data_IF_157137560195
#
_entry.id   IF_157137560195
#
_cell.length_a   1.000
_cell.length_b   1.000
_cell.length_c   1.000
_cell.angle_alpha   90.00
_cell.angle_beta   90.00
_cell.angle_gamma   90.00
#
_symmetry.space_group_name_H-M   'P 1'
#
loop_
_entity.id
_entity.type
_entity.pdbx_description
1 polymer ?
#
# COMPACT_ATOMS: atom_id res chain seq x y z
N UNK A 1 62.87 14.51 -7.87
CA UNK A 1 61.49 15.01 -8.62
C UNK A 1 61.04 16.30 -7.75
N UNK A 2 60.16 17.40 -8.44
CA UNK A 2 60.25 18.84 -8.45
C UNK A 2 59.43 18.54 -7.12
N UNK A 3 59.26 19.81 -6.14
CA UNK A 3 58.14 20.05 -4.88
C UNK A 3 57.65 20.82 -5.03
N UNK A 4 57.62 21.79 -6.25
CA UNK A 4 56.80 22.52 -7.27
C UNK A 4 55.75 21.36 -8.11
N UNK A 5 55.86 20.13 -8.50
CA UNK A 5 55.21 19.18 -9.11
C UNK A 5 54.30 18.53 -7.96
N UNK A 6 54.23 18.52 -6.86
CA UNK A 6 53.67 17.76 -5.84
C UNK A 6 52.81 18.67 -4.95
N UNK A 7 53.41 19.59 -4.86
CA UNK A 7 52.50 20.96 -4.75
C UNK A 7 50.70 21.36 -5.70
N UNK A 8 50.97 21.44 -6.89
CA UNK A 8 50.35 21.15 -8.03
C UNK A 8 49.69 20.01 -7.69
N UNK A 9 49.85 18.95 -7.84
CA UNK A 9 49.36 17.55 -7.68
C UNK A 9 48.53 17.66 -6.44
N UNK A 10 49.24 17.91 -5.06
CA UNK A 10 48.50 18.19 -3.64
C UNK A 10 46.87 19.43 -4.11
N UNK A 11 47.30 20.62 -4.49
CA UNK A 11 46.62 21.41 -5.00
C UNK A 11 45.49 21.08 -5.83
N UNK A 12 45.27 20.26 -6.87
CA UNK A 12 44.70 19.78 -7.45
C UNK A 12 43.80 18.41 -7.08
N UNK A 13 44.20 17.80 -6.31
CA UNK A 13 43.38 16.83 -5.30
C UNK A 13 42.41 16.94 -4.49
N UNK A 14 42.98 18.18 -3.27
CA UNK A 14 42.20 18.93 -2.66
C UNK A 14 41.21 19.46 -3.42
N UNK A 15 41.29 20.28 -4.70
CA UNK A 15 40.06 20.89 -5.58
C UNK A 15 39.46 19.78 -5.88
N UNK A 16 39.33 18.54 -6.59
CA UNK A 16 39.03 17.60 -6.76
C UNK A 16 38.29 16.61 -5.76
N UNK A 17 38.82 16.72 -4.52
CA UNK A 17 38.09 16.23 -2.86
C UNK A 17 37.24 17.33 -2.53
N UNK A 18 36.96 18.90 -2.84
CA UNK A 18 36.71 19.91 -2.09
C UNK A 18 35.27 19.88 -3.36
N UNK A 19 35.44 19.88 -4.83
CA UNK A 19 34.36 19.57 -6.17
C UNK A 19 33.34 18.39 -5.85
N UNK A 20 34.56 17.17 -4.88
CA UNK A 20 33.67 15.52 -5.37
C UNK A 20 32.30 15.40 -4.58
N UNK A 21 31.47 16.50 -3.69
CA UNK A 21 30.20 16.26 -3.31
C UNK A 21 29.17 17.18 -4.59
N UNK A 22 29.72 18.34 -5.32
CA UNK A 22 29.36 18.83 -5.90
C UNK A 22 28.96 18.19 -7.07
N UNK A 23 29.88 17.19 -7.59
CA UNK A 23 29.68 16.52 -9.09
C UNK A 23 29.84 15.18 -8.71
N UNK A 24 30.34 14.29 -8.02
CA UNK A 24 29.77 13.08 -7.57
C UNK A 24 28.90 13.03 -6.96
N UNK A 25 27.38 11.84 -7.62
CA UNK A 25 26.41 11.39 -6.61
C UNK A 25 26.82 10.45 -5.53
N UNK A 26 25.88 10.62 -4.41
CA UNK A 26 25.61 9.85 -3.27
C UNK A 26 24.74 9.15 -2.91
N UNK A 27 24.86 7.72 -3.05
CA UNK A 27 23.80 6.82 -2.90
C UNK A 27 23.10 6.61 -2.06
N UNK A 28 23.72 6.92 -0.67
CA UNK A 28 22.83 6.83 1.04
C UNK A 28 22.15 8.13 0.83
N UNK A 29 22.67 9.66 0.60
CA UNK A 29 22.03 10.90 0.38
C UNK A 29 20.61 10.66 -0.67
N UNK A 30 20.89 9.93 -1.56
CA UNK A 30 19.36 9.55 -2.56
C UNK A 30 18.27 8.56 -1.90
N UNK A 31 19.09 7.74 -1.40
CA UNK A 31 17.67 6.83 -0.46
C UNK A 31 17.37 8.01 0.85
N UNK A 32 18.42 8.38 1.34
CA UNK A 32 17.46 9.63 2.47
C UNK A 32 16.60 10.01 2.26
N UNK A 33 17.03 11.23 0.92
CA UNK A 33 15.84 11.99 0.37
C UNK A 33 15.13 11.48 0.10
N UNK A 34 14.82 10.10 -0.54
CA UNK A 34 13.60 9.30 -0.63
C UNK A 34 13.33 9.02 0.59
N UNK A 35 13.44 8.38 1.06
CA UNK A 35 12.81 7.99 2.78
C UNK A 35 12.22 9.19 3.46
N UNK A 36 12.83 10.65 3.53
CA UNK A 36 12.27 11.78 3.71
C UNK A 36 10.92 11.83 3.29
N UNK A 37 11.23 11.40 1.51
CA UNK A 37 9.99 12.45 0.71
C UNK A 37 8.51 11.05 1.00
N UNK A 38 9.13 9.82 1.37
CA UNK A 38 7.98 8.60 1.64
C UNK A 38 7.21 9.35 2.46
N UNK A 39 8.20 9.64 3.84
CA UNK A 39 7.19 9.94 5.19
C UNK A 39 6.58 11.41 5.38
N UNK A 40 7.24 12.36 4.12
CA UNK A 40 5.99 13.86 4.05
C UNK A 40 4.94 13.32 2.91
N UNK A 41 4.69 12.35 1.86
CA UNK A 41 3.87 11.58 1.52
C UNK A 41 2.90 11.12 2.13
N UNK A 42 3.36 9.95 3.01
CA UNK A 42 2.43 9.49 3.96
C UNK A 42 1.87 10.40 4.90
N UNK A 43 2.32 11.56 5.23
CA UNK A 43 1.68 12.40 6.48
C UNK A 43 1.05 13.83 5.44
N UNK A 44 0.70 13.33 3.90
CA UNK A 44 -0.22 13.87 3.06
C UNK A 44 0.72 15.72 2.49
N UNK A 45 2.15 15.59 3.02
CA UNK A 45 2.75 17.01 2.51
C UNK A 45 3.05 16.87 1.26
N UNK A 46 2.25 16.93 0.23
CA UNK A 46 2.84 15.86 -1.00
C UNK A 46 4.43 16.96 -1.93
N UNK A 47 3.57 18.36 -1.74
CA UNK A 47 4.81 19.27 -1.87
C UNK A 47 5.96 19.63 -1.09
N UNK A 48 6.16 19.02 0.02
CA UNK A 48 7.16 18.66 0.27
C UNK A 48 7.75 17.13 0.32
N UNK A 49 6.98 16.54 -0.13
CA UNK A 49 7.26 15.22 -1.13
C UNK A 49 7.84 15.19 -2.16
N UNK A 50 7.19 16.18 -2.84
CA UNK A 50 7.85 16.30 -4.21
C UNK A 50 9.04 16.92 -4.36
N UNK A 51 9.20 17.98 -3.57
CA UNK A 51 10.61 18.33 -3.13
C UNK A 51 11.63 17.64 -2.96
N UNK A 52 11.44 16.82 -2.19
CA UNK A 52 12.12 15.79 -1.82
C UNK A 52 12.64 14.79 -3.08
N UNK A 53 11.76 14.24 -3.03
CA UNK A 53 12.02 13.28 -4.41
C UNK A 53 12.48 13.88 -5.47
N UNK A 54 12.34 14.84 -5.92
CA UNK A 54 12.93 15.45 -7.48
C UNK A 54 14.39 16.12 -6.82
N UNK A 55 14.88 15.72 -5.66
CA UNK A 55 16.12 16.24 -5.03
C UNK A 55 17.28 14.74 -4.79
N UNK A 56 16.09 13.46 -4.48
CA UNK A 56 16.67 12.20 -5.20
C UNK A 56 17.24 12.05 -6.30
N UNK A 57 16.20 12.06 -7.18
CA UNK A 57 16.23 12.35 -8.50
C UNK A 57 17.48 13.12 -8.99
N UNK A 58 17.81 14.16 -8.53
CA UNK A 58 19.07 14.94 -8.92
C UNK A 58 19.67 14.42 -8.99
N UNK A 59 20.06 13.91 -7.25
CA UNK A 59 21.66 13.57 -6.63
C UNK A 59 21.79 11.96 -7.81
N UNK A 60 21.32 11.05 -7.96
CA UNK A 60 21.15 9.67 -8.67
C UNK A 60 21.19 9.90 -10.02
N UNK A 61 21.14 10.79 -10.60
CA UNK A 61 21.62 11.31 -11.87
C UNK A 61 23.47 12.25 -12.03
N UNK A 62 23.82 11.73 -11.03
CA UNK A 62 25.24 12.13 -10.58
C UNK A 62 25.72 10.79 -10.78
N UNK A 63 27.10 11.20 -11.56
CA UNK A 63 28.37 10.01 -11.74
C UNK A 63 28.38 9.56 -10.02
N UNK A 64 28.47 7.91 -9.81
CA UNK A 64 28.63 7.61 -9.22
C UNK A 64 27.33 7.07 -8.37
N UNK A 65 25.96 7.49 -7.92
CA UNK A 65 25.23 6.94 -7.30
C UNK A 65 25.17 6.18 -7.92
N UNK A 66 24.96 4.96 -7.17
CA UNK A 66 24.34 3.61 -7.70
C UNK A 66 22.40 3.56 -6.89
N UNK A 67 21.82 3.01 -7.73
CA UNK A 67 20.43 2.85 -6.72
C UNK A 67 19.50 1.63 -7.02
N UNK A 68 20.67 0.83 -7.15
CA UNK A 68 19.74 -0.41 -7.45
C UNK A 68 19.62 -1.22 -6.07
N UNK A 69 20.03 -0.68 -5.69
CA UNK A 69 19.91 -1.36 -3.99
C UNK A 69 18.65 -0.83 -3.46
N UNK A 70 18.45 0.52 -3.58
CA UNK A 70 17.20 1.34 -3.59
C UNK A 70 15.97 1.00 -4.29
N UNK A 71 15.71 0.79 -5.92
CA UNK A 71 14.72 -0.24 -6.33
C UNK A 71 15.68 0.30 -8.05
N UNK A 72 15.38 -1.36 -8.76
CA UNK A 72 16.20 -1.55 -9.47
C UNK A 72 15.86 -0.32 -11.24
N UNK A 73 14.54 -0.05 -10.80
CA UNK A 73 14.52 0.91 -11.84
C UNK A 73 13.94 2.13 -11.03
N UNK A 74 14.68 2.58 -10.37
CA UNK A 74 14.85 4.29 -9.65
C UNK A 74 13.98 4.76 -10.29
N UNK A 75 14.58 5.68 -11.38
CA UNK A 75 14.03 6.75 -12.05
C UNK A 75 12.73 6.77 -12.47
N UNK A 76 12.06 5.76 -12.87
CA UNK A 76 10.79 4.90 -12.84
C UNK A 76 10.19 5.59 -11.58
N UNK A 77 10.78 4.72 -10.80
CA UNK A 77 9.75 4.62 -9.71
C UNK A 77 9.93 5.90 -8.86
N UNK A 78 10.88 6.60 -9.12
CA UNK A 78 10.32 8.45 -8.48
C UNK A 78 9.68 9.16 -8.49
N UNK A 79 9.78 8.73 -10.49
CA UNK A 79 8.66 10.23 -10.92
C UNK A 79 7.36 9.31 -10.72
N UNK A 80 7.12 7.76 -10.83
CA UNK A 80 5.94 7.80 -10.49
C UNK A 80 5.75 8.07 -9.17
N UNK A 81 6.56 8.00 -7.89
CA UNK A 81 6.39 8.68 -6.61
C UNK A 81 5.67 10.10 -6.95
N UNK A 82 6.37 11.04 -7.88
CA UNK A 82 6.01 12.15 -7.96
C UNK A 82 4.69 12.36 -8.59
N UNK A 83 4.30 12.14 -9.89
CA UNK A 83 2.85 11.53 -10.26
C UNK A 83 2.17 11.89 -9.04
N UNK A 84 1.75 10.35 -8.34
CA UNK A 84 1.16 10.03 -7.27
C UNK A 84 1.11 11.24 -6.44
N UNK A 85 1.83 12.07 -6.27
CA UNK A 85 1.71 13.17 -4.93
C UNK A 85 1.08 14.27 -6.40
N UNK A 86 1.24 14.58 -7.31
CA UNK A 86 0.03 15.89 -8.28
C UNK A 86 -1.23 15.19 -8.33
N UNK A 87 -1.05 13.76 -8.60
CA UNK A 87 -2.46 13.16 -8.54
C UNK A 87 -3.28 13.69 -7.28
N UNK A 88 -2.67 13.26 -6.29
CA UNK A 88 -3.67 14.02 -5.02
C UNK A 88 -3.26 15.32 -4.43
N UNK A 89 -2.34 16.12 -5.24
CA UNK A 89 -2.59 16.95 -4.64
C UNK A 89 -4.01 17.65 -5.63
N UNK A 90 -4.09 17.48 -6.53
CA UNK A 90 -5.65 17.75 -7.90
C UNK A 90 -6.54 16.93 -6.83
N UNK A 91 -6.74 15.76 -6.44
CA UNK A 91 -7.60 15.47 -5.57
C UNK A 91 -8.58 16.88 -4.09
N UNK A 92 -7.60 16.98 -4.08
CA UNK A 92 -7.00 18.01 -2.36
C UNK A 92 -7.30 19.41 -2.80
N UNK A 93 -7.11 19.55 -3.67
CA UNK A 93 -7.13 20.88 -4.31
C UNK A 93 -8.10 21.60 -5.06
N UNK A 94 -8.60 19.92 -6.27
CA UNK A 94 -9.65 20.51 -7.18
C UNK A 94 -9.03 21.39 -8.45
N UNK A 95 -7.54 21.16 -8.00
CA UNK A 95 -6.84 21.77 -9.12
C UNK A 95 -6.59 21.00 -9.89
N UNK A 96 -7.23 20.88 -11.56
CA UNK A 96 -7.40 20.16 -12.50
C UNK A 96 -5.71 20.21 -13.15
N UNK A 97 -4.61 21.27 -12.98
CA UNK A 97 -3.45 21.45 -13.74
C UNK A 97 -2.33 20.61 -12.91
N UNK A 98 -2.62 19.68 -11.92
CA UNK A 98 -1.95 19.07 -11.17
C UNK A 98 -2.20 17.68 -11.64
N UNK A 99 -3.07 17.42 -12.44
CA UNK A 99 -3.47 15.77 -13.37
C UNK A 99 -2.59 16.05 -14.47
N UNK A 100 -2.37 17.31 -15.08
CA UNK A 100 -1.50 17.57 -16.07
C UNK A 100 -0.38 17.46 -15.56
N UNK A 101 0.05 17.96 -14.71
CA UNK A 101 1.65 17.28 -13.95
C UNK A 101 1.49 16.07 -13.98
N UNK A 102 1.16 15.08 -13.49
CA UNK A 102 1.18 13.85 -12.98
C UNK A 102 1.31 13.20 -14.53
N UNK A 103 0.64 13.47 -15.28
CA UNK A 103 0.88 12.95 -16.67
C UNK A 103 2.49 13.66 -17.21
N UNK A 104 2.55 14.79 -17.30
CA UNK A 104 3.39 14.99 -17.76
C UNK A 104 4.79 13.96 -17.02
N UNK A 105 4.97 13.68 -16.08
CA UNK A 105 5.86 12.54 -15.17
C UNK A 105 5.84 11.19 -15.69
N UNK A 106 4.46 10.46 -15.69
CA UNK A 106 4.21 9.84 -15.75
C UNK A 106 4.62 9.06 -17.55
N UNK A 107 4.38 10.24 -18.50
CA UNK A 107 4.91 10.29 -20.01
C UNK A 107 6.36 10.10 -20.04
N UNK A 108 6.92 11.13 -19.23
CA UNK A 108 8.45 11.31 -19.05
C UNK A 108 9.02 9.41 -19.12
N UNK A 109 8.35 8.96 -18.15
CA UNK A 109 9.48 7.87 -18.20
C UNK A 109 8.86 6.43 -18.29
N UNK A 110 7.55 6.24 -18.95
CA UNK A 110 6.86 5.17 -19.44
C UNK A 110 7.89 4.48 -20.65
N UNK A 111 8.62 5.13 -21.68
CA UNK A 111 8.64 4.12 -22.85
C UNK A 111 10.08 3.53 -22.22
N UNK A 112 10.79 4.07 -21.32
CA UNK A 112 12.18 3.22 -20.71
C UNK A 112 11.63 2.65 -18.94
N UNK A 113 10.70 2.46 -18.93
CA UNK A 113 9.99 1.51 -18.23
C UNK A 113 10.22 0.19 -17.96
N UNK A 114 10.86 -0.41 -16.93
CA UNK A 114 11.50 -1.61 -17.77
C UNK A 114 11.18 -2.65 -16.22
N UNK A 115 10.18 -2.38 -14.72
CA UNK A 115 9.90 -3.23 -13.88
C UNK A 115 9.12 -3.27 -14.50
N UNK A 116 8.25 -4.80 -14.28
CA UNK A 116 6.78 -4.92 -14.60
C UNK A 116 5.71 -4.12 -13.81
N UNK A 117 6.42 -4.30 -11.99
CA UNK A 117 5.58 -3.86 -11.07
C UNK A 117 5.32 -1.83 -11.06
N UNK A 118 6.24 -1.61 -12.04
CA UNK A 118 6.58 0.15 -12.18
C UNK A 118 5.62 0.01 -13.27
N UNK A 119 5.27 -0.37 -14.42
CA UNK A 119 4.71 -0.23 -15.28
C UNK A 119 3.31 -0.37 -15.50
N UNK A 120 2.73 -1.72 -14.90
CA UNK A 120 1.33 -1.66 -14.14
C UNK A 120 1.10 -0.27 -13.15
N UNK A 121 1.35 -0.11 -12.42
CA UNK A 121 1.32 0.99 -11.12
C UNK A 121 1.18 2.25 -12.57
N UNK A 122 2.18 2.50 -13.48
CA UNK A 122 2.47 3.79 -14.28
C UNK A 122 0.76 3.42 -15.26
N UNK A 123 1.00 2.93 -15.50
CA UNK A 123 -0.52 2.53 -17.32
C UNK A 123 -1.76 2.52 -15.92
N UNK A 124 -2.04 2.46 -15.08
CA UNK A 124 -3.26 2.50 -13.89
C UNK A 124 -3.23 4.08 -13.86
N UNK A 125 -2.18 4.51 -13.03
CA UNK A 125 -1.93 6.32 -12.72
C UNK A 125 -2.69 6.86 -13.86
N UNK A 126 -2.06 6.53 -15.28
CA UNK A 126 -2.09 7.07 -16.36
C UNK A 126 -3.40 7.30 -17.24
N UNK A 127 -4.46 5.97 -16.80
CA UNK A 127 -5.82 5.30 -17.17
C UNK A 127 -6.05 6.49 -15.81
N UNK A 128 -5.98 6.63 -14.89
CA UNK A 128 -6.69 7.28 -13.86
C UNK A 128 -6.88 8.65 -13.74
N UNK A 129 -5.75 9.41 -14.35
CA UNK A 129 -5.55 10.84 -14.35
C UNK A 129 -6.40 11.08 -15.58
N UNK A 130 -5.90 10.38 -16.73
CA UNK A 130 -6.66 10.48 -17.69
C UNK A 130 -8.53 10.78 -18.04
N UNK A 131 -8.55 9.29 -16.45
CA UNK A 131 -9.85 9.90 -16.28
C UNK A 131 -10.68 11.09 -15.81
N UNK A 132 -9.43 11.23 -14.79
CA UNK A 132 -10.06 12.48 -13.84
C UNK A 132 -9.93 13.63 -14.37
N UNK A 133 -9.48 14.08 -15.60
CA UNK A 133 -9.93 15.06 -16.96
C UNK A 133 -10.46 14.68 -17.65
N UNK A 134 -11.42 13.78 -17.70
CA UNK A 134 -12.86 13.50 -18.30
C UNK A 134 -12.01 12.83 -19.94
N UNK A 135 -10.89 12.57 -20.35
CA UNK A 135 -10.37 12.40 -21.24
C UNK A 135 -10.54 10.33 -21.39
N UNK A 136 -11.93 10.26 -21.58
CA UNK A 136 -11.99 8.88 -21.23
C UNK A 136 -12.09 8.40 -22.48
N UNK A 137 -12.02 8.45 -23.44
CA UNK A 137 -11.02 8.01 -24.90
C UNK A 137 -9.71 7.41 -24.73
N UNK A 138 -8.74 7.90 -24.07
CA UNK A 138 -7.68 7.33 -23.68
C UNK A 138 -7.37 7.14 -22.14
N UNK A 139 -8.41 7.61 -21.32
CA UNK A 139 -8.49 6.45 -20.16
C UNK A 139 -9.30 5.16 -20.14
N UNK A 140 -10.18 4.69 -21.13
CA UNK A 140 -10.27 3.13 -21.91
C UNK A 140 -9.45 2.71 -22.74
N UNK A 141 -8.23 3.41 -22.88
CA UNK A 141 -7.27 2.78 -23.76
C UNK A 141 -6.63 2.45 -22.82
N UNK A 142 -6.05 3.16 -22.03
CA UNK A 142 -4.56 2.89 -21.10
C UNK A 142 -5.27 1.44 -19.60
N UNK A 143 -6.85 1.76 -19.62
CA UNK A 143 -6.89 0.56 -18.78
C UNK A 143 -7.04 -0.81 -19.29
N UNK A 144 -7.65 -0.69 -21.10
CA UNK A 144 -7.69 -2.09 -21.72
C UNK A 144 -6.40 -2.49 -21.76
N UNK A 145 -5.05 -1.49 -21.88
CA UNK A 145 -3.70 -1.73 -22.36
C UNK A 145 -3.39 -2.41 -20.79
N UNK A 146 -3.95 -1.95 -19.97
CA UNK A 146 -3.72 -2.40 -18.28
C UNK A 146 -4.05 -4.14 -18.49
N UNK A 147 -5.43 -3.96 -18.33
CA UNK A 147 -6.34 -5.70 -18.58
C UNK A 147 -5.84 -6.73 -19.36
N UNK A 148 -4.85 -6.07 -20.72
CA UNK A 148 -3.93 -6.88 -21.71
C UNK A 148 -2.90 -7.10 -21.44
N UNK A 149 -1.95 -6.71 -20.62
CA UNK A 149 -0.28 -6.72 -20.21
C UNK A 149 -0.31 -7.02 -19.08
N UNK A 150 -1.15 -6.96 -18.17
CA UNK A 150 -1.06 -7.21 -16.46
C UNK A 150 -2.26 -7.90 -16.43
N UNK A 151 -3.08 -9.15 -16.99
CA UNK A 151 -4.04 -9.28 -16.61
C UNK A 151 -4.32 -9.47 -14.67
N UNK A 152 -3.29 -10.40 -13.98
CA UNK A 152 -3.08 -10.52 -12.70
C UNK A 152 -2.87 -9.51 -11.94
N UNK A 153 -2.77 -8.09 -12.00
CA UNK A 153 -2.78 -6.77 -11.65
C UNK A 153 -4.10 -6.50 -10.46
N UNK A 154 -3.15 -5.80 -9.42
CA UNK A 154 -4.10 -5.74 -8.48
C UNK A 154 -5.59 -4.36 -8.67
N UNK A 155 -5.33 -3.94 -9.97
CA UNK A 155 -5.86 -2.65 -10.63
C UNK A 155 -6.80 -2.69 -11.68
N UNK A 156 -6.70 -4.42 -11.82
CA UNK A 156 -7.29 -4.82 -13.33
C UNK A 156 -9.15 -5.11 -12.61
N UNK A 157 -9.53 -5.53 -11.43
CA UNK A 157 -10.81 -4.86 -11.32
C UNK A 157 -11.13 -3.76 -11.17
N UNK A 158 -10.46 -2.35 -10.61
CA UNK A 158 -10.65 -1.21 -10.70
C UNK A 158 -10.59 -0.33 -12.14
N UNK A 159 -9.99 -1.35 -13.06
CA UNK A 159 -9.96 -0.62 -14.97
C UNK A 159 -11.15 -1.51 -15.06
N UNK A 160 -11.92 -2.23 -14.87
CA UNK A 160 -13.09 -3.01 -15.26
C UNK A 160 -14.15 -2.21 -15.31
N UNK A 161 -14.19 -1.79 -13.83
CA UNK A 161 -15.26 -1.25 -13.07
C UNK A 161 -15.15 0.17 -13.47
N UNK A 162 -14.09 0.78 -13.65
CA UNK A 162 -13.84 2.43 -14.03
C UNK A 162 -14.28 2.58 -15.63
N UNK A 163 -13.83 1.79 -16.65
CA UNK A 163 -14.65 1.31 -18.26
C UNK A 163 -16.13 0.93 -17.98
N UNK A 164 -16.35 0.31 -17.23
CA UNK A 164 -17.86 0.38 -17.36
C UNK A 164 -18.91 1.75 -17.16
N UNK A 165 -18.07 2.23 -15.94
CA UNK A 165 -18.40 3.58 -16.00
C UNK A 165 -18.44 4.42 -17.43
N UNK A 166 -17.08 4.60 -17.67
CA UNK A 166 -17.21 5.34 -19.05
C UNK A 166 -18.19 5.26 -19.74
N UNK A 167 -18.28 4.13 -20.26
CA UNK A 167 -19.58 3.17 -21.13
C UNK A 167 -20.57 3.67 -20.47
N UNK A 168 -21.25 3.83 -19.30
CA UNK A 168 -22.58 3.83 -18.71
C UNK A 168 -22.48 5.51 -18.92
N UNK A 169 -21.51 6.54 -18.34
CA UNK A 169 -21.82 8.07 -18.64
C UNK A 169 -22.24 8.27 -20.47
N UNK A 170 -21.36 7.66 -21.27
CA UNK A 170 -21.11 7.80 -22.58
C UNK A 170 -22.89 6.82 -23.05
N UNK A 171 -23.62 6.79 -22.85
CA UNK A 171 -24.63 6.33 -22.76
C UNK A 171 -24.48 4.20 -23.47
N UNK A 172 -23.47 4.02 -23.77
CA UNK A 172 -22.76 2.99 -24.47
C UNK A 172 -23.75 1.72 -23.17
N UNK A 173 -24.60 1.75 -23.06
CA UNK A 173 -25.00 0.50 -22.20
C UNK A 173 -25.03 -1.22 -22.04
N UNK A 174 -25.12 -1.52 -23.56
CA UNK A 174 -24.18 -2.53 -23.40
C UNK A 174 -23.17 -3.32 -23.09
N UNK A 175 -22.18 -2.44 -23.55
CA UNK A 175 -21.20 -2.44 -23.66
C UNK A 175 -20.30 -2.30 -22.18
N UNK A 176 -21.15 -1.03 -21.55
CA UNK A 176 -21.14 -1.09 -20.01
C UNK A 176 -21.32 -2.56 -19.16
N UNK A 177 -22.76 -3.13 -19.41
CA UNK A 177 -23.29 -4.43 -18.86
C UNK A 177 -22.40 -5.14 -19.16
N UNK A 178 -22.20 -5.34 -20.34
CA UNK A 178 -20.85 -6.64 -20.53
C UNK A 178 -19.33 -6.33 -19.94
N UNK A 179 -18.93 -5.26 -19.71
CA UNK A 179 -17.56 -5.04 -18.85
C UNK A 179 -17.87 -4.82 -17.55
N UNK A 180 -18.87 -4.65 -16.75
CA UNK A 180 -19.58 -4.83 -15.41
C UNK A 180 -20.12 -6.40 -15.18
N UNK A 181 -20.46 -6.97 -16.51
CA UNK A 181 -20.48 -9.08 -16.16
C UNK A 181 -19.32 -9.47 -16.04
N UNK A 182 -17.45 -8.72 -16.94
CA UNK A 182 -16.92 -9.28 -16.87
C UNK A 182 -16.16 -9.29 -15.84
N UNK A 183 -16.20 -8.07 -15.18
CA UNK A 183 -16.02 -7.87 -13.82
C UNK A 183 -16.16 -9.26 -12.34
N UNK A 184 -17.42 -8.88 -12.59
CA UNK A 184 -18.28 -10.07 -11.81
C UNK A 184 -17.53 -11.82 -11.45
N UNK A 185 -17.35 -11.84 -13.03
CA UNK A 185 -17.45 -13.56 -13.09
C UNK A 185 -15.69 -13.58 -13.10
N UNK A 186 -14.68 -12.70 -13.04
CA UNK A 186 -13.59 -12.40 -13.53
C UNK A 186 -12.76 -12.31 -11.98
N UNK A 187 -13.23 -11.50 -11.56
CA UNK A 187 -13.19 -10.80 -9.82
C UNK A 187 -14.16 -10.88 -8.68
N UNK A 188 -14.59 -12.03 -8.53
CA UNK A 188 -16.35 -11.82 -8.00
C UNK A 188 -16.03 -11.73 -6.10
N UNK A 189 -14.35 -11.72 -5.90
CA UNK A 189 -14.71 -11.25 -4.55
C UNK A 189 -13.96 -9.45 -4.47
N UNK A 190 -13.91 -8.72 -5.63
CA UNK A 190 -13.06 -7.37 -5.52
C UNK A 190 -14.67 -6.41 -4.96
N UNK A 191 -13.88 -5.30 -4.44
CA UNK A 191 -14.72 -4.47 -3.86
C UNK A 191 -15.75 -3.69 -4.62
N UNK A 192 -15.50 -4.05 -6.16
CA UNK A 192 -16.69 -3.09 -7.68
C UNK A 192 -17.89 -3.91 -7.78
N UNK A 193 -17.45 -5.38 -7.20
CA UNK A 193 -18.73 -6.47 -7.73
C UNK A 193 -20.00 -6.32 -7.44
N UNK A 194 -20.22 -5.66 -6.26
CA UNK A 194 -21.52 -5.01 -6.10
C UNK A 194 -22.08 -3.38 -6.37
N UNK A 195 -21.29 -2.77 -6.61
CA UNK A 195 -21.28 -1.42 -7.73
C UNK A 195 -21.65 -1.85 -8.82
N UNK A 196 -20.91 -3.15 -9.30
CA UNK A 196 -21.08 -3.80 -11.13
C UNK A 196 -22.73 -4.54 -10.99
N UNK A 197 -22.75 -5.23 -10.05
CA UNK A 197 -24.15 -5.30 -10.47
C UNK A 197 -25.23 -4.67 -10.28
N UNK A 198 -25.63 -3.52 -9.44
CA UNK A 198 -25.91 -2.81 -9.21
C UNK A 198 -26.01 -1.72 -10.72
N UNK A 199 -24.90 -1.27 -11.14
CA UNK A 199 -24.95 -0.75 -12.72
C UNK A 199 -25.32 -1.48 -13.91
N UNK A 200 -25.38 -3.15 -13.60
CA UNK A 200 -26.31 -3.48 -14.58
C UNK A 200 -27.67 -3.73 -14.39
N UNK A 201 -28.36 -3.36 -12.96
CA UNK A 201 -29.32 -3.89 -12.50
C UNK A 201 -29.92 -2.41 -13.21
N UNK A 202 -29.32 -1.15 -12.78
CA UNK A 202 -29.62 0.12 -13.52
C UNK A 202 -29.92 0.74 -15.23
N UNK A 203 -28.96 -0.24 -15.59
CA UNK A 203 -28.76 -0.54 -17.58
C UNK A 203 -30.41 -1.20 -17.82
N UNK A 204 -30.47 -2.51 -17.22
CA UNK A 204 -31.75 -3.53 -17.23
C UNK A 204 -33.00 -2.63 -17.01
N UNK A 205 -33.24 -1.39 -16.01
CA UNK A 205 -34.26 -0.92 -15.74
C UNK A 205 -34.31 0.28 -16.81
N UNK A 206 -33.57 0.94 -17.10
CA UNK A 206 -33.53 1.63 -17.96
C UNK A 206 -34.13 1.45 -19.57
N UNK A 207 -33.53 -0.09 -20.13
CA UNK A 207 -34.50 -0.34 -20.81
C UNK A 207 -35.89 -1.18 -21.01
N UNK A 208 -36.15 -1.43 -19.71
CA UNK A 208 -37.37 -2.01 -19.18
C UNK A 208 -38.31 -0.91 -19.36
N UNK A 209 -38.06 0.14 -18.71
CA UNK A 209 -38.77 1.44 -18.89
C UNK A 209 -39.01 1.91 -20.49
N UNK A 210 -37.05 2.32 -21.21
CA UNK A 210 -37.65 2.12 -22.99
C UNK A 210 -38.95 1.37 -23.53
N UNK A 211 -38.70 0.31 -23.01
CA UNK A 211 -39.66 -0.64 -23.34
C UNK A 211 -41.25 -0.88 -23.09
N UNK A 212 -40.92 -0.39 -21.63
CA UNK A 212 -42.64 0.36 -21.46
C UNK A 212 -43.12 1.68 -22.32
N UNK A 213 -42.28 2.63 -21.97
CA UNK A 213 -42.55 3.75 -22.72
C UNK A 213 -42.75 3.35 -24.53
N UNK A 214 -42.42 2.41 -25.12
CA UNK A 214 -42.40 2.27 -26.56
C UNK A 214 -43.88 1.34 -26.54
N UNK A 215 -44.17 0.30 -25.64
CA UNK A 215 -45.57 -0.10 -25.86
C UNK A 215 -46.92 0.40 -25.22
N UNK A 216 -46.68 1.51 -24.64
CA UNK A 216 -47.87 2.59 -24.02
C UNK A 216 -47.96 3.06 -25.17
N UNK A 217 -47.62 3.71 -26.30
CA UNK A 217 -47.65 4.35 -27.49
C UNK A 217 -48.10 3.23 -28.01
N UNK A 218 -48.12 2.02 -27.75
CA UNK A 218 -49.17 1.05 -28.78
C UNK A 218 -50.07 0.60 -28.34
N UNK A 219 -50.08 0.61 -27.26
CA UNK A 219 -51.40 -0.29 -26.04
C UNK A 219 -52.29 0.85 -25.33
N UNK A 220 -53.00 1.73 -25.67
CA UNK A 220 -54.09 2.58 -24.98
C UNK A 220 -55.44 1.55 -25.03
N UNK A 221 -55.04 0.22 -24.70
CA UNK A 221 -56.57 -0.09 -24.35
C UNK A 221 -56.61 -1.08 -22.81
N UNK A 222 -57.08 -1.41 -21.88
CA UNK A 222 -57.08 -2.54 -20.70
C UNK A 222 -56.90 -2.68 -19.56
N UNK A 223 -56.77 -1.65 -18.18
CA UNK A 223 -57.28 -1.34 -17.33
C UNK A 223 -57.00 -3.48 -16.36
N UNK A 224 -56.36 -2.92 -15.43
CA UNK A 224 -56.30 -3.58 -13.56
C UNK A 224 -56.13 -4.25 -13.38
N UNK A 225 -55.24 -4.37 -12.34
CA UNK A 225 -55.46 -5.17 -11.02
C UNK A 225 -54.24 -4.77 -10.08
N UNK A 226 -54.59 -4.01 -8.96
CA UNK A 226 -53.47 -3.75 -7.76
C UNK A 226 -53.35 -5.12 -6.43
N UNK A 227 -52.15 -5.81 -6.32
CA UNK A 227 -51.96 -6.56 -5.28
C UNK A 227 -51.07 -5.66 -3.52
N UNK A 228 -52.02 -6.08 -3.06
CA UNK A 228 -51.93 -6.06 -1.06
C UNK A 228 -50.38 -5.95 -0.44
N UNK A 229 -50.48 -4.95 0.22
CA UNK A 229 -49.56 -4.74 1.59
C UNK A 229 -48.53 -5.45 2.29
N UNK A 230 -47.34 -5.57 2.22
CA UNK A 230 -46.48 -6.85 2.86
C UNK A 230 -46.08 -5.80 4.26
N UNK A 231 -46.32 -6.64 5.16
CA UNK A 231 -45.51 -5.91 6.19
C UNK A 231 -44.01 -5.15 6.51
N UNK A 232 -43.74 -4.25 7.37
CA UNK A 232 -42.19 -3.64 7.36
C UNK A 232 -41.09 -4.23 7.23
N UNK A 233 -40.31 -4.66 6.13
CA UNK A 233 -38.84 -5.61 6.59
C UNK A 233 -38.17 -4.62 7.45
N UNK A 234 -37.69 -5.67 8.69
CA UNK A 234 -36.55 -4.23 9.23
C UNK A 234 -35.89 -3.81 8.32
N UNK A 235 -35.03 -2.78 8.70
CA UNK A 235 -34.31 -1.74 7.38
C UNK A 235 -32.82 -3.07 7.58
N UNK A 236 -32.11 -2.88 6.56
CA UNK A 236 -30.93 -3.50 6.53
C UNK A 236 -29.57 -3.04 7.99
N UNK A 237 -29.79 -1.73 7.97
CA UNK A 237 -28.76 -1.84 8.93
C UNK A 237 -28.86 -2.20 10.28
N UNK A 238 -29.93 -1.94 10.79
CA UNK A 238 -30.69 -2.75 12.23
C UNK A 238 -30.16 -4.58 12.13
N UNK A 239 -30.10 -4.77 10.70
CA UNK A 239 -30.26 -6.43 10.75
C UNK A 239 -28.67 -6.52 10.91
N UNK A 240 -27.71 -5.79 10.13
CA UNK A 240 -26.58 -5.79 10.23
C UNK A 240 -25.73 -5.53 11.77
N UNK A 241 -26.69 -4.37 12.48
CA UNK A 241 -26.16 -3.97 13.69
C UNK A 241 -26.17 -5.41 14.75
N UNK A 242 -27.35 -6.22 14.43
CA UNK A 242 -27.43 -7.73 15.51
C UNK A 242 -26.30 -8.67 15.02
N UNK A 243 -26.17 -8.97 14.08
CA UNK A 243 -25.17 -9.97 14.09
C UNK A 243 -23.67 -9.67 14.20
N UNK A 244 -23.25 -8.03 14.57
CA UNK A 244 -22.06 -7.51 14.91
C UNK A 244 -21.97 -7.88 16.51
N UNK A 245 -22.93 -7.69 16.92
CA UNK A 245 -23.21 -7.54 18.65
C UNK A 245 -23.44 -9.07 18.66
N UNK A 246 -23.91 -10.08 18.14
CA UNK A 246 -23.83 -11.47 18.27
C UNK A 246 -22.40 -11.94 18.14
N UNK A 247 -21.71 -11.52 16.96
CA UNK A 247 -20.26 -12.14 16.54
C UNK A 247 -19.09 -11.87 17.82
N UNK A 248 -19.43 -10.50 18.09
CA UNK A 248 -18.53 -9.94 19.20
C UNK A 248 -19.01 -10.47 20.59
N UNK A 249 -20.39 -11.09 20.67
CA UNK A 249 -20.54 -11.56 22.18
C UNK A 249 -19.88 -13.31 22.22
N UNK A 250 -20.11 -13.45 20.78
CA UNK A 250 -19.36 -15.10 21.07
C UNK A 250 -17.65 -15.44 20.92
N UNK A 251 -17.07 -14.07 20.58
CA UNK A 251 -15.84 -13.67 20.65
C UNK A 251 -15.22 -14.05 22.35
N UNK A 252 -16.55 -12.61 23.20
CA UNK A 252 -15.74 -12.56 24.30
C UNK A 252 -16.26 -13.65 25.04
N UNK A 253 -17.23 -14.63 25.04
CA UNK A 253 -17.15 -16.34 25.36
C UNK A 253 -16.27 -17.12 24.71
N UNK A 254 -15.09 -16.52 24.06
CA UNK A 254 -14.21 -17.24 23.60
C UNK A 254 -14.99 -18.68 22.45
N UNK A 255 -15.79 -17.98 21.96
CA UNK A 255 -16.34 -19.12 20.82
C UNK A 255 -15.69 -18.73 19.12
N UNK A 256 -14.46 -18.62 19.35
CA UNK A 256 -13.41 -17.75 18.43
C UNK A 256 -13.87 -17.98 16.69
N UNK A 257 -14.13 -19.32 16.82
CA UNK A 257 -14.51 -20.18 14.85
C UNK A 257 -15.85 -19.55 14.79
N UNK A 258 -16.54 -19.65 16.14
CA UNK A 258 -17.86 -19.17 15.42
C UNK A 258 -18.22 -17.67 15.60
N UNK A 259 -17.44 -16.95 16.12
CA UNK A 259 -17.47 -15.11 15.69
C UNK A 259 -16.73 -14.65 14.96
N UNK A 260 -15.54 -15.68 14.20
CA UNK A 260 -15.11 -15.24 12.31
C UNK A 260 -16.57 -15.43 11.88
N UNK A 261 -17.04 -16.38 11.97
CA UNK A 261 -17.86 -16.74 11.13
C UNK A 261 -19.37 -15.94 11.35
N UNK A 262 -19.51 -15.35 12.12
CA UNK A 262 -20.62 -14.31 12.36
C UNK A 262 -20.01 -13.10 11.42
N UNK A 263 -18.68 -12.94 11.30
CA UNK A 263 -18.60 -11.41 11.38
C UNK A 263 -18.21 -11.56 9.62
N UNK A 264 -18.01 -13.14 9.12
CA UNK A 264 -17.96 -13.14 7.69
C UNK A 264 -19.03 -13.18 7.33
N UNK A 265 -20.11 -13.74 7.78
CA UNK A 265 -21.39 -14.10 7.68
C UNK A 265 -21.93 -12.36 6.90
N UNK A 266 -21.94 -11.91 8.32
CA UNK A 266 -22.26 -10.10 8.33
C UNK A 266 -21.58 -9.49 7.27
N UNK A 267 -20.12 -9.29 6.54
CA UNK A 267 -19.83 -9.02 5.93
C UNK A 267 -20.14 -9.86 4.40
N UNK A 268 -20.74 -10.61 4.12
CA UNK A 268 -21.24 -11.00 3.08
C UNK A 268 -22.58 -10.81 2.39
N UNK A 269 -23.94 -10.94 3.87
CA UNK A 269 -25.18 -10.89 3.70
C UNK A 269 -25.61 -9.11 3.85
N UNK A 270 -24.69 -8.58 4.51
CA UNK A 270 -24.90 -6.64 4.68
C UNK A 270 -23.61 -5.86 4.47
N UNK A 271 -23.27 -5.86 2.83
CA UNK A 271 -21.78 -5.45 2.46
C UNK A 271 -22.35 -4.00 2.29
N UNK A 272 -23.14 -3.08 2.34
CA UNK A 272 -23.29 -2.21 2.20
C UNK A 272 -23.58 -1.53 3.44
N UNK A 273 -23.44 -2.18 4.72
CA UNK A 273 -22.98 -1.24 6.05
C UNK A 273 -21.91 -1.07 6.47
N UNK A 274 -20.94 -0.36 5.48
CA UNK A 274 -19.73 -0.30 5.68
C UNK A 274 -18.86 0.31 7.20
N UNK A 275 -19.96 0.62 7.82
CA UNK A 275 -19.46 0.98 9.72
C UNK A 275 -19.26 -0.51 10.28
N UNK A 276 -20.28 -1.16 10.27
CA UNK A 276 -20.35 -2.57 11.05
C UNK A 276 -19.56 -3.70 9.56
N UNK A 277 -19.11 -3.50 8.82
CA UNK A 277 -18.54 -4.23 8.54
C UNK A 277 -17.25 -4.22 8.46
N UNK A 278 -16.35 -2.65 8.99
CA UNK A 278 -15.18 -2.11 8.97
C UNK A 278 -15.29 -2.86 10.44
N UNK A 279 -15.47 -2.54 11.15
CA UNK A 279 -15.78 -3.05 13.09
C UNK A 279 -15.52 -4.73 12.63
N UNK A 280 -16.43 -5.57 11.48
CA UNK A 280 -16.14 -6.66 11.95
C UNK A 280 -14.98 -7.49 11.28
N UNK A 281 -14.59 -7.25 10.36
CA UNK A 281 -12.75 -7.28 9.79
C UNK A 281 -11.73 -6.66 10.81
N UNK A 282 -12.26 -5.53 12.09
CA UNK A 282 -11.18 -5.02 12.61
C UNK A 282 -11.06 -6.76 13.90
N UNK A 283 -12.25 -6.90 14.09
CA UNK A 283 -12.77 -7.83 15.24
C UNK A 283 -12.00 -9.28 14.62
N UNK A 284 -12.49 -9.50 13.43
CA UNK A 284 -11.41 -10.82 12.59
C UNK A 284 -9.88 -10.64 13.11
N UNK A 285 -9.33 -9.33 12.77
CA UNK A 285 -7.96 -9.21 12.32
C UNK A 285 -8.01 -8.85 14.30
N UNK A 286 -7.97 -8.52 14.86
CA UNK A 286 -7.89 -8.54 16.31
C UNK A 286 -8.05 -10.41 16.70
N UNK A 287 -8.77 -11.20 16.38
CA UNK A 287 -8.59 -12.49 16.77
C UNK A 287 -7.38 -13.14 16.24
N UNK A 288 -7.17 -13.09 15.11
CA UNK A 288 -6.22 -13.35 14.77
C UNK A 288 -4.51 -12.92 15.10
N UNK A 289 -4.83 -11.55 15.02
CA UNK A 289 -3.55 -10.56 16.14
C UNK A 289 -3.46 -11.53 17.41
N UNK A 290 -4.40 -11.72 18.11
CA UNK A 290 -4.51 -12.22 19.73
C UNK A 290 -4.01 -13.90 19.47
N UNK A 291 -3.95 -14.40 17.96
CA UNK A 291 -3.62 -15.63 18.21
C UNK A 291 -2.25 -15.87 17.45
N UNK A 292 -1.56 -14.46 17.17
CA UNK A 292 -0.12 -14.62 16.90
C UNK A 292 0.24 -14.71 15.15
N UNK A 293 -0.78 -14.77 14.94
CA UNK A 293 -1.31 -15.14 13.48
C UNK A 293 -1.33 -13.55 12.12
N UNK A 294 -0.09 -13.04 12.35
CA UNK A 294 0.08 -11.83 12.01
C UNK A 294 -0.14 -11.79 10.66
N UNK A 295 -0.56 -13.23 9.58
CA UNK A 295 -0.58 -12.86 8.75
C UNK A 295 -2.73 -12.32 7.98
N UNK A 296 -3.05 -13.55 8.54
CA UNK A 296 -4.39 -13.01 8.70
C UNK A 296 -4.79 -11.80 9.55
N UNK A 297 -4.40 -11.80 10.12
CA UNK A 297 -4.45 -10.03 11.15
C UNK A 297 -4.54 -9.08 10.48
N UNK A 298 -2.96 -8.96 9.64
CA UNK A 298 -2.66 -8.13 8.94
C UNK A 298 -4.34 -8.02 7.30
N UNK A 299 -4.11 -9.09 6.64
CA UNK A 299 -5.25 -8.81 5.68
C UNK A 299 -6.60 -8.02 6.33
N UNK A 300 -7.02 -8.42 7.33
CA UNK A 300 -8.00 -8.18 7.70
C UNK A 300 -7.74 -6.30 8.20
N UNK A 301 -7.09 -6.48 8.66
CA UNK A 301 -6.37 -4.77 9.14
C UNK A 301 -6.24 -4.01 7.82
N UNK A 302 -6.03 -4.46 6.56
CA UNK A 302 -5.95 -4.21 5.19
C UNK A 302 -7.63 -3.19 4.72
N UNK A 303 -8.25 -4.41 4.93
CA UNK A 303 -9.75 -4.53 4.65
C UNK A 303 -10.47 -3.74 5.40
N UNK A 304 -10.09 -3.38 6.74
CA UNK A 304 -10.69 -2.44 7.43
C UNK A 304 -10.79 -1.26 7.54
N UNK A 305 -9.53 -0.73 6.81
CA UNK A 305 -8.69 0.51 6.26
C UNK A 305 -9.33 0.66 4.91
N UNK A 306 -9.69 -0.05 4.25
CA UNK A 306 -10.35 0.10 3.15
C UNK A 306 -11.74 0.63 3.24
N UNK A 307 -13.03 -0.31 3.92
CA UNK A 307 -14.08 0.08 4.31
C UNK A 307 -14.35 0.83 4.89
N UNK A 308 -13.64 2.07 5.44
CA UNK A 308 -13.91 3.16 6.90
C UNK A 308 -13.12 4.24 5.46
N UNK A 309 -13.73 5.72 5.73
CA UNK A 309 -13.87 7.06 5.18
C UNK A 309 -12.93 7.62 6.30
N UNK A 310 -13.22 7.20 7.93
CA UNK A 310 -12.46 7.84 8.52
C UNK A 310 -11.44 8.13 9.04
N UNK A 311 -10.69 8.99 8.77
CA UNK A 311 -9.36 9.28 8.43
C UNK A 311 -8.15 9.16 9.59
N UNK A 312 -8.99 9.67 10.89
CA UNK A 312 -8.38 9.07 12.45
C UNK A 312 -8.86 7.75 12.32
N UNK A 313 -9.71 6.99 12.16
CA UNK A 313 -9.78 5.48 12.46
C UNK A 313 -8.55 4.67 11.20
N UNK A 314 -8.47 5.34 9.82
CA UNK A 314 -7.27 5.16 9.35
C UNK A 314 -6.00 4.58 9.62
N UNK A 315 -5.49 5.68 10.63
CA UNK A 315 -4.38 6.27 11.09
C UNK A 315 -4.33 5.20 12.39
N UNK A 316 -5.05 4.89 13.07
CA UNK A 316 -5.40 3.57 13.97
C UNK A 316 -4.88 2.54 13.69
N UNK A 317 -6.14 1.89 12.62
CA UNK A 317 -5.86 0.73 11.95
C UNK A 317 -4.64 0.42 10.99
N UNK A 318 -3.74 1.67 10.30
CA UNK A 318 -2.30 1.90 9.86
C UNK A 318 -0.98 1.27 10.94
N UNK A 319 -1.29 1.44 12.23
CA UNK A 319 -0.65 1.37 13.19
C UNK A 319 -0.66 -0.01 13.43
N UNK A 320 -2.06 -0.56 13.67
CA UNK A 320 -2.41 -2.11 14.10
C UNK A 320 -1.32 -3.30 12.62
N UNK A 321 -2.17 -2.62 11.66
CA UNK A 321 -1.54 -3.20 10.50
C UNK A 321 0.44 -3.45 10.49
N UNK A 322 0.73 -2.49 10.58
CA UNK A 322 2.30 -2.01 10.92
C UNK A 322 2.88 -2.86 11.82
N UNK A 323 2.22 -3.02 12.53
CA UNK A 323 2.44 -3.77 13.93
C UNK A 323 2.67 -5.42 13.52
N UNK A 324 1.90 -5.86 12.48
CA UNK A 324 1.88 -7.10 12.27
C UNK A 324 3.10 -7.24 11.22
N UNK A 325 3.70 -6.28 10.52
CA UNK A 325 5.11 -6.20 9.75
C UNK A 325 6.15 -6.41 10.92
N UNK A 326 5.84 -5.59 12.23
CA UNK A 326 7.30 -5.75 13.08
C UNK A 326 7.71 -7.26 13.43
N UNK A 327 7.07 -8.39 12.88
CA UNK A 327 7.46 -9.51 13.55
C UNK A 327 8.22 -10.37 12.04
N UNK A 328 9.29 -10.59 11.89
CA UNK A 328 9.90 -11.25 10.57
C UNK A 328 9.22 -12.35 9.71
N UNK A 329 8.90 -12.33 8.69
CA UNK A 329 7.90 -13.27 7.50
C UNK A 329 8.59 -14.34 8.33
N UNK A 330 8.04 -15.42 9.04
CA UNK A 330 8.20 -16.73 8.98
C UNK A 330 7.36 -17.97 8.55
N UNK A 331 6.27 -17.35 7.41
CA UNK A 331 5.44 -17.79 7.18
C UNK A 331 5.64 -17.33 5.45
N UNK A 332 6.18 -18.34 4.38
CA UNK A 332 6.80 -17.95 3.17
C UNK A 332 6.92 -19.41 2.31
N UNK A 333 7.59 -20.39 3.12
CA UNK A 333 7.88 -20.96 2.05
C UNK A 333 7.47 -22.87 2.56
N UNK A 334 7.25 -22.78 4.12
CA UNK A 334 7.18 -24.03 4.57
C UNK A 334 8.83 -24.48 5.04
N UNK A 335 9.64 -24.52 4.80
CA UNK A 335 11.11 -24.72 5.40
C UNK A 335 11.25 -24.37 6.66
N UNK A 336 11.05 -23.50 7.17
CA UNK A 336 11.26 -23.56 8.36
C UNK A 336 9.84 -23.31 9.45
N UNK A 337 10.29 -24.64 10.17
CA UNK A 337 9.29 -23.96 11.58
C UNK A 337 9.84 -22.91 12.71
N UNK A 338 9.02 -22.72 13.38
CA UNK A 338 9.41 -21.99 13.91
C UNK A 338 9.84 -22.66 15.41
N UNK A 339 11.01 -23.94 15.54
CA UNK A 339 11.03 -24.78 16.56
C UNK A 339 11.63 -24.18 17.43
N UNK A 340 12.53 -22.96 17.70
CA UNK A 340 13.04 -22.25 18.77
C UNK A 340 12.65 -20.97 19.57
N UNK A 341 11.64 -20.40 18.74
CA UNK A 341 11.32 -19.03 19.92
C UNK A 341 11.74 -17.81 18.58
N UNK A 342 12.54 -17.93 17.76
CA UNK A 342 13.27 -17.26 17.28
C UNK A 342 12.35 -15.93 16.78
N UNK A 343 11.68 -16.25 16.57
CA UNK A 343 10.72 -14.86 15.91
C UNK A 343 10.03 -14.54 17.44
N UNK A 344 9.44 -14.47 18.05
CA UNK A 344 9.46 -14.32 19.41
C UNK A 344 10.13 -13.60 20.51
N UNK A 345 11.61 -13.68 19.76
CA UNK A 345 13.01 -12.89 20.63
C UNK A 345 12.70 -11.96 19.29
N UNK A 346 12.76 -11.83 18.34
CA UNK A 346 12.65 -10.62 17.27
C UNK A 346 11.39 -9.43 17.86
N UNK A 347 10.10 -10.23 17.93
CA UNK A 347 8.78 -9.54 18.50
C UNK A 347 9.13 -8.57 19.76
N UNK A 348 9.56 -9.60 20.58
CA UNK A 348 9.59 -9.13 21.88
C UNK A 348 10.69 -8.00 21.92
N UNK A 349 12.21 -8.02 21.73
CA UNK A 349 13.85 -7.36 21.28
C UNK A 349 12.59 -5.94 20.30
N UNK A 350 11.74 -5.84 19.83
CA UNK A 350 11.26 -4.66 18.77
C UNK A 350 10.11 -3.93 19.36
N UNK A 351 9.46 -4.60 20.45
CA UNK A 351 8.66 -4.10 20.88
C UNK A 351 9.00 -2.97 22.48
N UNK A 352 10.13 -3.76 23.06
CA UNK A 352 10.81 -2.87 24.21
C UNK A 352 11.61 -1.87 23.80
N UNK A 353 12.37 -2.29 22.48
CA UNK A 353 12.80 -1.06 21.69
C UNK A 353 11.60 0.29 21.60
N UNK A 354 10.98 0.06 20.94
CA UNK A 354 9.61 0.70 20.95
C UNK A 354 8.72 1.53 21.86
N UNK A 355 9.12 1.16 23.08
CA UNK A 355 8.65 1.18 24.18
C UNK A 355 9.95 2.30 24.94
N UNK A 356 11.12 1.82 24.16
CA UNK A 356 12.48 3.10 24.93
C UNK A 356 12.75 2.55 26.26
N UNK A 357 12.72 1.11 26.16
CA UNK A 357 13.71 0.12 27.03
C UNK A 357 14.72 -0.35 26.02
N UNK A 358 15.53 0.73 25.90
CA UNK A 358 17.00 -0.05 24.81
C UNK A 358 17.74 -0.50 25.57
N UNK A 359 18.42 -1.39 26.51
CA UNK A 359 18.65 -1.67 27.40
C UNK A 359 18.73 -3.52 27.16
N UNK A 360 17.39 -3.57 27.22
CA UNK A 360 16.13 -5.02 26.78
C UNK A 360 16.33 -5.19 26.05
N UNK A 361 16.07 -4.36 24.67
CA UNK A 361 15.85 -4.66 23.44
C UNK A 361 17.13 -4.95 23.26
N UNK A 362 18.46 -4.47 23.28
CA UNK A 362 19.63 -5.13 23.05
C UNK A 362 20.35 -6.34 23.86
N UNK A 363 19.78 -6.43 24.88
CA UNK A 363 20.19 -8.21 25.04
C UNK A 363 19.41 -9.05 24.15
N UNK A 364 18.34 -9.04 24.25
CA UNK A 364 17.29 -9.41 23.41
C UNK A 364 17.81 -9.54 21.48
N UNK A 365 18.27 -9.01 20.89
CA UNK A 365 19.02 -8.50 19.83
C UNK A 365 20.33 -9.29 19.64
N UNK A 366 20.84 -8.94 20.61
CA UNK A 366 21.86 -9.87 21.03
C UNK A 366 22.11 -11.18 20.84
N UNK A 367 21.49 -11.96 21.88
CA UNK A 367 20.63 -13.22 21.74
C UNK A 367 20.59 -13.85 20.30
N UNK A 368 20.33 -13.34 19.61
CA UNK A 368 19.38 -13.52 17.95
C UNK A 368 20.54 -13.57 17.44
N UNK A 369 21.81 -12.65 17.29
CA UNK A 369 22.82 -12.73 16.62
C UNK A 369 23.44 -14.20 16.42
N UNK A 370 23.99 -14.74 17.79
CA UNK A 370 24.28 -16.05 18.05
C UNK A 370 23.13 -17.18 17.31
N UNK A 371 22.01 -17.16 17.15
CA UNK A 371 20.81 -18.22 16.70
C UNK A 371 21.42 -18.56 15.19
N UNK A 372 20.94 -19.75 15.13
CA UNK A 372 21.02 -20.02 13.33
C UNK A 372 19.65 -19.43 12.38
N UNK A 373 19.73 -18.28 12.64
CA UNK A 373 18.79 -17.75 11.64
C UNK A 373 19.19 -16.98 10.13
N UNK A 374 18.02 -16.47 9.34
CA UNK A 374 19.34 -16.12 8.18
C UNK A 374 19.88 -15.12 8.27
N UNK A 375 20.89 -15.35 6.96
CA UNK A 375 21.96 -14.04 7.07
C UNK A 375 21.70 -12.60 7.11
N UNK A 376 20.48 -12.40 6.41
CA UNK A 376 20.00 -10.99 6.64
C UNK A 376 19.42 -10.66 7.79
N UNK A 377 18.49 -11.94 8.77
CA UNK A 377 18.27 -10.91 9.78
C UNK A 377 18.90 -11.09 10.53
N UNK A 378 20.51 -12.29 10.82
CA UNK A 378 21.09 -11.72 11.52
C UNK A 378 21.75 -10.63 11.82
N UNK A 379 21.87 -9.78 10.75
CA UNK A 379 22.63 -8.51 10.03
C UNK A 379 21.84 -7.41 10.59
N UNK A 380 20.37 -7.74 10.78
CA UNK A 380 19.26 -6.78 11.32
C UNK A 380 19.47 -6.74 13.01
N UNK A 381 19.59 -7.86 13.35
CA UNK A 381 19.86 -7.70 14.80
C UNK A 381 21.09 -7.19 15.40
N UNK A 382 22.36 -7.80 14.46
CA UNK A 382 23.68 -6.85 14.92
C UNK A 382 23.35 -5.61 14.80
N UNK A 383 22.73 -5.36 14.02
CA UNK A 383 22.15 -3.40 13.88
C UNK A 383 21.54 -2.70 14.92
N UNK A 384 20.48 -3.46 15.53
CA UNK A 384 19.68 -3.13 16.17
C UNK A 384 20.21 -3.38 17.48
N UNK A 385 21.13 -4.13 17.83
CA UNK A 385 21.77 -4.51 19.17
C UNK A 385 22.70 -3.47 18.96
N UNK A 386 23.68 -2.78 18.74
CA UNK A 386 24.60 -1.72 17.68
C UNK A 386 23.76 -0.39 18.58
N UNK A 387 22.70 0.04 17.85
CA UNK A 387 21.39 1.25 17.74
C UNK A 387 20.87 1.13 19.39
N UNK A 388 20.67 0.30 20.03
CA UNK A 388 19.88 0.40 21.25
C UNK A 388 20.88 0.52 22.27
N UNK A 389 22.29 -0.19 22.25
CA UNK A 389 23.16 0.19 22.66
C UNK A 389 23.74 1.27 22.91
N UNK A 390 23.79 2.84 21.53
CA UNK A 390 23.93 3.43 21.73
C UNK A 390 22.89 4.26 22.19
N UNK A 391 21.43 4.03 22.04
CA UNK A 391 20.67 5.29 23.06
C UNK A 391 20.51 4.92 24.14
N UNK A 392 20.88 3.62 24.31
CA UNK A 392 21.20 3.56 26.59
C UNK A 392 22.47 4.73 26.57
N UNK A 393 23.54 4.37 25.93
CA UNK A 393 24.80 4.85 26.08
C UNK A 393 24.40 6.33 26.39
N UNK A 394 23.57 7.16 25.65
CA UNK A 394 23.55 8.65 26.08
C UNK A 394 23.37 8.64 27.90
N UNK A 395 22.79 7.86 28.63
CA UNK A 395 22.51 7.86 29.80
C UNK A 395 23.52 6.80 30.60
N UNK A 396 23.90 5.80 30.14
CA UNK A 396 24.85 5.32 30.60
C UNK A 396 26.08 4.49 29.97
N UNK A 397 26.92 5.97 29.65
CA UNK A 397 27.78 6.06 28.74
C UNK A 397 29.09 4.60 28.72
N UNK A 398 29.12 3.45 29.92
CA UNK A 398 29.95 2.62 29.79
C UNK A 398 29.59 1.95 27.97
N UNK A 399 28.32 1.82 27.41
CA UNK A 399 27.32 0.48 26.85
C UNK A 399 27.81 1.40 25.24
N UNK A 400 28.17 2.88 25.41
CA UNK A 400 28.95 3.05 23.64
C UNK A 400 30.02 1.95 23.29
N UNK A 401 30.56 1.44 24.09
CA UNK A 401 32.00 0.12 23.61
C UNK A 401 31.06 -0.93 23.34
N UNK A 402 30.05 -1.22 23.57
CA UNK A 402 28.96 -2.50 23.22
C UNK A 402 28.17 -1.59 21.70
N UNK A 403 28.00 -0.67 21.75
CA UNK A 403 27.73 0.09 20.36
C UNK A 403 28.57 -0.24 19.34
N UNK A 404 29.71 0.39 19.54
CA UNK A 404 30.61 0.50 18.47
C UNK A 404 31.01 -0.95 17.90
N UNK A 405 31.02 -2.15 19.09
CA UNK A 405 31.65 -3.07 18.90
C UNK A 405 30.23 -3.89 18.18
N UNK A 406 29.30 -3.73 18.27
CA UNK A 406 28.43 -4.60 17.43
C UNK A 406 28.37 -3.60 15.98
N UNK A 407 28.68 -2.34 15.47
CA UNK A 407 29.03 -1.70 14.25
C UNK A 407 29.76 -2.16 13.36
N UNK A 408 30.81 -2.99 14.00
CA UNK A 408 32.43 -2.88 13.76
C UNK A 408 31.78 -4.24 13.13
N UNK A 409 31.00 -5.26 14.10
CA UNK A 409 30.79 -6.85 13.60
C UNK A 409 29.65 -6.35 12.13
N UNK A 410 29.27 -5.54 12.38
CA UNK A 410 28.05 -5.63 11.42
C UNK A 410 29.07 -5.33 9.80
N UNK A 411 29.80 -4.20 10.41
CA UNK A 411 30.79 -3.73 8.83
C UNK A 411 31.68 -5.06 8.28
N UNK A 412 32.52 -5.50 8.87
CA UNK A 412 33.04 -6.74 9.12
C UNK A 412 32.92 -8.08 8.64
N UNK A 413 31.56 -8.52 9.01
CA UNK A 413 31.47 -9.23 8.67
C UNK A 413 29.85 -9.55 7.35
N UNK A 414 29.44 -8.10 7.27
CA UNK A 414 28.55 -8.24 5.94
C UNK A 414 28.53 -6.86 5.55
N UNK A 415 29.58 -6.33 5.23
CA UNK A 415 30.07 -5.28 4.31
C UNK A 415 30.15 -5.41 2.93
N UNK A 416 30.73 -6.57 2.48
CA UNK A 416 30.53 -6.85 1.36
C UNK A 416 29.35 -7.90 0.79
N UNK A 417 28.56 -7.87 1.56
CA UNK A 417 27.03 -8.34 1.13
C UNK A 417 25.99 -7.14 1.20
N UNK A 418 26.21 -6.08 1.84
CA UNK A 418 25.37 -5.09 2.13
C UNK A 418 25.93 -4.10 0.23
N UNK A 419 26.84 -4.64 -0.57
CA UNK A 419 26.64 -3.69 -1.61
C UNK A 419 26.04 -3.93 -3.03
#
# INVERSE_FOLDING_TARGET
MNERIWGIIGGVALLLALLSPLVLGNSKKVERLFEDAEVLYEHSNYEGAIEKYKKALQESNKPGAKTEHINKDFTTFANLRIALCYYHLAEKTQDVNYYHDALAYITKVWQNAYVAKHQEELIYLWAETLYKIEDFEQAKTKFAWLIEKFPNSRWVAKALYTIGNINYQQQNYEEAKSTFQKLIDEFPNSEFKIEGERRIVEIEQLFAVATKQSVENEMLSEVSDEPALIPPQPDSKSQAKVMYDEASNLRQQGRIHDAIQHYTDLITQFPENYQYITDAYIGIAEIYLEAEDYVNARANYEEAMYTTDDGEKKIELYKKYQLTYLVPVYAGDGTMRDNRGDAQFFIEATRLRKEGKFLEAAKLYEQLTNRNISTEDTAKAIYWTGYCYHKEGLTTPILFGKSVNAFKRLIDDYGESLY
#
